data_IF_061515072335
#
_entry.id   IF_061515072335
#
_cell.length_a   1.000
_cell.length_b   1.000
_cell.length_c   1.000
_cell.angle_alpha   90.00
_cell.angle_beta   90.00
_cell.angle_gamma   90.00
#
_symmetry.space_group_name_H-M   'P 1'
#
loop_
_entity.id
_entity.type
_entity.pdbx_description
1 polymer ?
#
# COMPACT_ATOMS: atom_id res chain seq x y z
N UNK A 1 9.32 0.11 7.22
CA UNK A 1 7.96 0.04 6.77
C UNK A 1 7.60 1.92 7.78
N UNK A 2 7.54 2.66 7.17
CA UNK A 2 6.80 4.28 7.40
C UNK A 2 5.56 4.52 7.17
N UNK A 3 4.67 4.53 7.89
CA UNK A 3 2.91 4.92 7.50
C UNK A 3 2.11 4.63 6.33
N UNK A 4 1.80 3.11 7.40
CA UNK A 4 1.33 2.00 5.60
C UNK A 4 -0.36 2.52 5.82
N UNK A 5 -0.55 3.83 6.15
CA UNK A 5 -2.03 4.10 6.18
C UNK A 5 -1.94 5.11 4.92
N UNK A 6 -0.93 6.21 5.26
CA UNK A 6 -0.70 6.82 4.00
C UNK A 6 0.08 6.27 2.88
N UNK A 7 0.58 5.69 2.76
CA UNK A 7 1.46 4.83 1.70
C UNK A 7 0.16 4.04 0.85
N UNK A 8 -0.30 3.09 1.59
CA UNK A 8 -1.60 2.62 0.91
C UNK A 8 -2.59 3.67 0.24
N UNK A 9 -3.41 4.55 1.17
CA UNK A 9 -4.14 5.39 0.59
C UNK A 9 -3.53 6.58 -1.06
N UNK A 10 -2.29 7.18 -0.48
CA UNK A 10 -1.86 7.52 -1.41
C UNK A 10 -1.40 6.93 -2.91
N UNK A 11 -1.11 5.83 -3.09
CA UNK A 11 -0.35 4.79 -3.90
C UNK A 11 -1.82 4.29 -4.89
N UNK A 12 -2.61 4.02 -3.99
CA UNK A 12 -3.70 3.20 -4.81
C UNK A 12 -5.36 3.42 -4.43
N UNK A 13 -5.67 4.91 -3.66
CA UNK A 13 -6.46 5.67 -3.69
C UNK A 13 -6.90 6.87 -4.35
N UNK A 14 -6.00 7.18 -4.32
CA UNK A 14 -5.77 8.86 -4.57
C UNK A 14 -4.95 8.79 -5.66
N UNK A 15 -4.09 8.16 -6.38
CA UNK A 15 -2.85 7.83 -7.07
C UNK A 15 -2.01 9.25 -7.00
N UNK A 16 -1.72 9.77 -5.66
CA UNK A 16 -0.34 11.01 -5.62
C UNK A 16 0.95 10.40 -5.41
N UNK A 17 1.15 8.99 -5.19
CA UNK A 17 2.19 8.18 -4.85
C UNK A 17 2.18 7.57 -5.53
N UNK A 18 3.88 7.03 -6.23
CA UNK A 18 3.75 5.33 -6.66
C UNK A 18 3.01 4.48 -6.16
N UNK A 19 2.56 3.49 -7.48
CA UNK A 19 3.03 3.36 -8.44
C UNK A 19 1.25 4.21 -8.95
N UNK A 20 0.91 4.76 -8.27
CA UNK A 20 -0.38 6.00 -9.19
C UNK A 20 -1.52 5.48 -9.38
N UNK A 21 -2.12 4.06 -8.59
CA UNK A 21 -3.03 3.27 -9.17
C UNK A 21 -4.42 3.65 -8.09
N UNK A 22 -5.45 4.41 -9.07
CA UNK A 22 -6.49 4.21 -8.42
C UNK A 22 -8.07 4.06 -9.27
N UNK A 23 -8.90 4.23 -8.87
CA UNK A 23 -10.37 3.96 -10.05
C UNK A 23 -10.82 5.65 -10.75
N UNK A 24 -10.57 5.76 -11.83
CA UNK A 24 -11.15 7.12 -12.14
C UNK A 24 -12.89 7.30 -11.65
N UNK A 25 -13.35 8.69 -11.32
CA UNK A 25 -12.15 9.61 -11.73
C UNK A 25 -11.73 10.41 -10.39
N UNK A 26 -11.65 9.38 -9.55
CA UNK A 26 -11.27 9.71 -8.08
C UNK A 26 -9.67 10.26 -7.64
N UNK A 27 -8.78 9.80 -8.71
CA UNK A 27 -7.42 10.33 -8.34
C UNK A 27 -6.72 11.75 -8.80
N UNK A 28 -5.53 12.15 -8.35
CA UNK A 28 -5.44 13.64 -8.74
C UNK A 28 -5.20 13.51 -9.80
N UNK A 29 -5.26 12.46 -10.63
CA UNK A 29 -4.04 12.19 -12.50
C UNK A 29 -6.06 11.15 -12.54
N UNK A 30 -5.34 11.43 -13.96
CA UNK A 30 -6.37 10.50 -14.76
C UNK A 30 -6.00 9.25 -14.47
N UNK A 31 -6.67 8.08 -13.99
CA UNK A 31 -6.23 7.28 -13.54
C UNK A 31 -6.34 5.98 -14.29
N UNK A 32 -5.97 5.52 -15.28
CA UNK A 32 -5.93 4.22 -16.15
C UNK A 32 -5.96 2.76 -15.83
N UNK A 33 -5.61 2.80 -14.30
CA UNK A 33 -5.94 1.56 -14.10
C UNK A 33 -6.11 1.66 -12.58
N UNK A 34 -6.46 0.44 -11.76
CA UNK A 34 -6.47 0.62 -10.27
C UNK A 34 -8.26 0.32 -9.84
N UNK A 35 -8.01 0.06 -8.34
CA UNK A 35 -9.48 0.01 -8.18
C UNK A 35 -9.22 0.23 -6.43
N UNK A 36 -9.95 2.10 -6.11
CA UNK A 36 -9.73 1.99 -4.74
C UNK A 36 -10.77 1.92 -3.93
N UNK A 37 -12.09 0.86 -3.99
CA UNK A 37 -12.47 0.39 -3.50
C UNK A 37 -11.66 -0.68 -2.82
N UNK A 38 -10.79 -1.53 -3.48
CA UNK A 38 -10.16 -2.77 -2.76
C UNK A 38 -8.42 -2.99 -2.27
N UNK A 39 -7.64 -1.63 -3.45
CA UNK A 39 -6.19 -1.89 -3.37
C UNK A 39 -4.92 -1.65 -1.94
N UNK A 40 -5.99 -0.37 -1.79
CA UNK A 40 -5.77 0.43 -0.49
C UNK A 40 -5.43 -0.92 0.66
N UNK A 41 -6.85 -1.57 0.59
CA UNK A 41 -6.77 -2.95 2.20
C UNK A 41 -5.64 -4.12 1.27
N UNK A 42 -5.87 -4.51 -0.04
CA UNK A 42 -4.42 -5.35 -0.31
C UNK A 42 -3.00 -4.81 -0.03
N UNK A 43 -2.91 -3.82 -0.44
CA UNK A 43 -1.52 -3.13 0.17
C UNK A 43 -0.97 -3.21 1.64
N UNK A 44 -2.15 -2.59 1.89
CA UNK A 44 -2.22 -2.41 3.68
C UNK A 44 -1.76 -3.60 4.16
N UNK A 45 -2.89 -5.01 3.80
CA UNK A 45 -2.50 -6.10 4.34
C UNK A 45 -1.10 -6.87 4.32
N UNK A 46 -0.91 -6.99 2.93
CA UNK A 46 0.05 -7.35 2.39
C UNK A 46 1.65 -6.82 3.49
N UNK A 47 1.41 -5.07 3.45
CA UNK A 47 2.78 -4.35 4.30
C UNK A 47 2.70 -5.14 5.45
N UNK A 48 1.23 -4.86 6.21
CA UNK A 48 1.66 -6.29 7.27
C UNK A 48 2.44 -7.33 7.53
N UNK A 49 1.74 -7.74 6.40
CA UNK A 49 2.28 -9.74 6.42
C UNK A 49 3.96 -9.29 6.39
N UNK A 50 4.43 -8.32 5.17
CA UNK A 50 5.75 -8.46 5.25
C UNK A 50 6.64 -7.97 6.69
N UNK A 51 5.70 -7.14 7.53
CA UNK A 51 6.24 -6.47 8.10
C UNK A 51 6.48 -7.86 9.53
N UNK A 52 5.35 -8.71 10.21
CA UNK A 52 5.54 -9.52 10.80
C UNK A 52 6.40 -11.18 10.05
N UNK A 53 6.31 -10.89 8.88
CA UNK A 53 7.83 -11.34 8.53
C UNK A 53 9.14 -11.16 8.84
N UNK A 54 9.29 -10.12 8.67
CA UNK A 54 10.68 -9.93 8.71
C UNK A 54 10.88 -9.69 10.12
N UNK A 55 10.27 -9.44 10.78
CA UNK A 55 10.37 -9.16 12.71
C UNK A 55 10.52 -10.18 13.05
N UNK A 56 9.91 -11.47 12.38
CA UNK A 56 9.98 -13.06 12.98
C UNK A 56 11.40 -13.22 12.75
N UNK A 57 11.76 -13.13 11.35
CA UNK A 57 13.25 -13.46 10.82
C UNK A 57 14.46 -13.02 11.68
N UNK A 58 14.20 -11.39 11.79
CA UNK A 58 14.96 -10.50 12.86
C UNK A 58 15.39 -11.38 14.60
N UNK A 59 14.05 -11.58 14.87
CA UNK A 59 13.79 -12.09 16.36
C UNK A 59 14.59 -13.35 16.30
N UNK A 60 14.74 -14.36 15.39
CA UNK A 60 15.26 -15.46 14.99
C UNK A 60 17.15 -15.65 14.90
N UNK A 61 17.63 -14.40 14.01
CA UNK A 61 18.86 -14.98 13.59
C UNK A 61 19.57 -13.79 13.78
N UNK A 62 18.86 -12.85 14.47
CA UNK A 62 19.77 -11.04 14.34
C UNK A 62 19.21 -10.74 15.96
N UNK A 63 18.34 -10.81 16.74
CA UNK A 63 18.12 -10.47 18.28
C UNK A 63 18.54 -11.54 18.98
#
# INVERSE_FOLDING_TARGET
MNEPNIGALASYDVAIFPPGRCSDPFGVTKCTSGDSGVEPYIAAHNTLLAHASVVSLYRKKYQ
#
